data_IF_365099647431
#
_entry.id   IF_365099647431
#
_cell.length_a   1.000
_cell.length_b   1.000
_cell.length_c   1.000
_cell.angle_alpha   90.00
_cell.angle_beta   90.00
_cell.angle_gamma   90.00
#
_symmetry.space_group_name_H-M   'P 1'
#
loop_
_entity.id
_entity.type
_entity.pdbx_description
1 polymer ?
#
# COMPACT_ATOMS: atom_id res chain seq x y z
N UNK A 1 8.87 4.70 34.90
CA UNK A 1 9.10 4.63 33.37
C UNK A 1 10.07 3.42 33.29
N UNK A 2 11.13 4.04 34.38
CA UNK A 2 12.46 2.59 34.33
C UNK A 2 11.77 1.32 34.73
N UNK A 3 11.17 0.90 35.59
CA UNK A 3 10.68 -0.61 35.74
C UNK A 3 9.97 -1.05 34.47
N UNK A 4 9.24 -0.58 33.51
CA UNK A 4 8.58 -0.96 32.46
C UNK A 4 9.69 -1.43 31.70
N UNK A 5 10.53 -0.86 31.53
CA UNK A 5 11.65 -0.90 30.45
C UNK A 5 13.12 -1.88 30.72
N UNK A 6 13.14 -1.88 32.32
CA UNK A 6 13.82 -2.66 32.78
C UNK A 6 13.29 -4.46 32.48
N UNK A 7 11.69 -4.43 32.85
CA UNK A 7 11.12 -5.70 32.17
C UNK A 7 11.05 -6.10 30.90
N UNK A 8 10.83 -5.29 29.71
CA UNK A 8 11.04 -5.53 28.50
C UNK A 8 12.15 -5.96 28.33
N UNK A 9 13.06 -5.20 28.64
CA UNK A 9 14.53 -5.59 28.30
C UNK A 9 15.32 -7.01 28.95
N UNK A 10 14.80 -7.09 30.28
CA UNK A 10 14.80 -8.67 30.69
C UNK A 10 14.58 -9.41 30.00
N UNK A 11 12.97 -9.63 29.23
CA UNK A 11 11.90 -10.47 28.36
C UNK A 11 12.60 -10.57 27.22
N UNK A 12 13.66 -9.47 27.24
CA UNK A 12 14.37 -9.38 25.63
C UNK A 12 15.38 -10.77 25.59
N UNK A 13 15.80 -10.29 26.89
CA UNK A 13 16.97 -11.43 27.02
C UNK A 13 16.73 -13.12 27.45
N UNK A 14 16.05 -12.77 27.68
CA UNK A 14 15.64 -14.36 28.16
C UNK A 14 15.16 -15.57 27.00
N UNK A 15 14.61 -14.26 26.25
CA UNK A 15 14.07 -14.81 24.75
C UNK A 15 15.43 -14.97 23.67
N UNK A 16 16.50 -14.58 24.17
CA UNK A 16 17.54 -14.33 22.80
C UNK A 16 17.14 -13.66 21.81
N UNK A 17 16.02 -12.78 21.74
CA UNK A 17 15.50 -11.57 20.27
C UNK A 17 16.67 -11.23 19.54
N UNK A 18 17.50 -11.89 18.51
CA UNK A 18 18.50 -11.51 17.95
C UNK A 18 18.03 -11.33 16.48
N UNK A 19 18.53 -10.30 15.40
CA UNK A 19 18.53 -10.36 14.37
C UNK A 19 19.57 -10.45 13.31
N UNK A 20 19.75 -10.55 12.28
CA UNK A 20 21.01 -10.83 11.50
C UNK A 20 20.99 -10.10 10.65
N UNK A 21 21.54 -8.53 10.12
CA UNK A 21 21.57 -7.65 9.42
C UNK A 21 22.09 -8.27 8.18
N UNK A 22 23.09 -9.12 7.47
CA UNK A 22 23.93 -9.16 6.65
C UNK A 22 22.71 -10.26 5.64
N UNK A 23 21.80 -10.78 6.27
CA UNK A 23 20.97 -11.67 5.17
C UNK A 23 19.94 -11.01 4.18
N UNK A 24 19.42 -11.47 3.50
CA UNK A 24 18.36 -10.81 2.34
C UNK A 24 17.53 -10.47 3.23
N UNK A 25 17.04 -9.04 3.19
CA UNK A 25 15.70 -8.20 3.77
C UNK A 25 14.45 -9.29 3.94
N UNK A 26 13.87 -9.34 5.18
CA UNK A 26 12.26 -10.35 5.20
C UNK A 26 11.53 -9.19 5.85
N UNK A 27 10.34 -9.48 5.61
CA UNK A 27 9.63 -8.32 7.15
C UNK A 27 7.79 -8.92 6.85
N UNK A 28 7.21 -7.79 7.39
CA UNK A 28 5.76 -7.85 6.94
C UNK A 28 5.61 -6.36 6.89
N UNK A 29 4.09 -6.25 6.00
CA UNK A 29 3.36 -4.64 5.58
C UNK A 29 3.11 -4.63 6.73
N UNK A 30 2.64 -3.34 7.69
CA UNK A 30 2.10 -3.03 8.70
C UNK A 30 0.69 -1.93 7.90
N UNK A 31 0.91 -0.90 7.31
CA UNK A 31 -0.17 -0.52 6.74
C UNK A 31 -0.30 -0.25 4.85
N UNK A 32 -1.25 0.04 4.43
CA UNK A 32 -1.04 -0.09 3.19
C UNK A 32 -2.08 0.96 2.57
N UNK A 33 -1.77 1.86 1.73
CA UNK A 33 -2.48 3.21 1.48
C UNK A 33 -2.13 3.79 -0.03
N UNK A 34 -2.73 4.90 -0.60
CA UNK A 34 -2.99 5.15 -1.60
C UNK A 34 -2.52 6.45 -1.81
N UNK A 35 -1.25 6.92 -1.73
CA UNK A 35 -1.34 8.71 -2.17
C UNK A 35 -1.44 9.42 -3.51
N UNK A 36 -2.17 10.47 -3.52
CA UNK A 36 -2.73 10.80 -4.84
C UNK A 36 -1.13 11.67 -5.25
N UNK A 37 -0.50 11.49 -6.23
CA UNK A 37 0.72 11.84 -7.03
C UNK A 37 1.76 11.29 -6.71
N UNK A 38 1.89 9.97 -5.65
CA UNK A 38 2.79 9.37 -5.39
C UNK A 38 2.98 7.76 -5.53
N UNK A 39 1.68 7.23 -5.91
CA UNK A 39 1.09 6.60 -6.24
C UNK A 39 0.97 5.24 -5.13
N UNK A 40 0.59 3.84 -5.06
CA UNK A 40 0.51 3.11 -3.78
C UNK A 40 1.70 3.12 -2.88
N UNK A 41 1.51 3.19 -1.51
CA UNK A 41 2.46 3.55 -0.99
C UNK A 41 2.16 2.13 0.35
N UNK A 42 2.97 1.44 0.99
CA UNK A 42 3.12 0.87 2.36
C UNK A 42 3.59 0.86 3.41
N UNK A 43 3.93 1.17 4.80
CA UNK A 43 4.50 1.08 5.82
C UNK A 43 4.94 -0.48 6.22
N UNK A 44 6.57 -0.62 5.68
CA UNK A 44 6.80 -1.95 6.41
C UNK A 44 7.83 -2.14 7.45
N UNK A 45 7.57 -3.56 7.89
CA UNK A 45 8.82 -3.60 9.47
C UNK A 45 9.58 -4.74 8.85
N UNK A 46 11.14 -4.58 9.03
CA UNK A 46 12.28 -4.99 8.34
C UNK A 46 12.33 -6.28 10.09
N UNK A 47 12.24 -7.57 9.51
CA UNK A 47 12.50 -8.42 10.39
C UNK A 47 13.83 -8.91 10.54
N UNK A 48 14.52 -9.07 9.35
CA UNK A 48 15.47 -9.47 9.37
C UNK A 48 16.56 -8.93 7.88
N UNK A 49 17.62 -9.07 7.96
CA UNK A 49 18.47 -8.32 6.75
C UNK A 49 18.45 -6.84 6.45
N UNK A 50 18.62 -6.07 5.88
CA UNK A 50 18.91 -4.95 5.66
C UNK A 50 18.03 -4.01 4.33
N UNK A 51 17.04 -3.75 4.01
CA UNK A 51 16.50 -2.83 3.16
C UNK A 51 17.07 -1.96 2.78
N UNK A 52 17.30 -1.78 1.11
CA UNK A 52 17.83 -0.83 1.27
C UNK A 52 17.06 -0.16 -0.36
N UNK A 53 17.37 1.19 -0.80
CA UNK A 53 16.85 2.14 -2.15
C UNK A 53 17.20 1.20 -2.91
N UNK A 54 16.07 0.71 -3.54
CA UNK A 54 16.63 0.07 -5.17
C UNK A 54 16.41 -1.33 -5.44
N UNK A 55 16.21 -2.14 -4.06
CA UNK A 55 16.09 -3.68 -3.73
C UNK A 55 14.38 -4.22 -4.09
N UNK A 56 14.68 -4.57 -5.14
CA UNK A 56 12.63 -5.83 -5.43
C UNK A 56 12.61 -6.64 -4.82
N UNK A 57 11.85 -6.62 -4.35
CA UNK A 57 10.80 -7.73 -3.13
C UNK A 57 9.06 -8.23 -3.65
N UNK A 58 9.06 -9.20 -3.36
CA UNK A 58 7.60 -9.61 -3.36
C UNK A 58 6.73 -9.70 -1.99
N UNK A 59 5.80 -9.78 -2.22
CA UNK A 59 4.96 -9.46 -1.09
C UNK A 59 3.50 -10.07 -2.01
N UNK A 60 3.10 -11.33 -1.26
CA UNK A 60 2.26 -12.06 -2.04
C UNK A 60 1.89 -11.85 -3.62
N UNK A 61 0.44 -11.35 -3.97
CA UNK A 61 0.02 -11.46 -5.33
C UNK A 61 0.72 -9.87 -5.46
N UNK A 62 1.99 -9.08 -4.82
CA UNK A 62 1.97 -7.80 -5.44
C UNK A 62 3.72 -7.94 -5.18
N UNK A 63 4.39 -6.86 -6.29
CA UNK A 63 5.64 -6.49 -6.28
C UNK A 63 5.90 -5.06 -6.01
N UNK A 64 7.31 -5.22 -5.78
CA UNK A 64 7.83 -3.96 -5.16
C UNK A 64 9.67 -3.80 -5.97
N UNK A 65 9.75 -2.50 -6.40
CA UNK A 65 10.77 -1.89 -6.49
C UNK A 65 10.87 -0.74 -5.30
N UNK A 66 12.10 -0.97 -4.89
CA UNK A 66 12.29 0.76 -3.64
C UNK A 66 12.60 1.49 -4.28
N UNK A 67 11.82 2.64 -5.12
CA UNK A 67 11.82 3.90 -5.24
C UNK A 67 12.84 4.60 -4.35
N UNK A 68 11.87 4.79 -3.00
CA UNK A 68 12.92 5.56 -1.79
C UNK A 68 12.48 4.70 -0.49
N UNK A 69 12.68 4.96 0.14
CA UNK A 69 12.67 4.87 1.88
C UNK A 69 12.22 5.72 2.52
N UNK A 70 11.34 5.98 3.40
CA UNK A 70 11.34 7.34 4.66
C UNK A 70 10.91 6.45 5.60
N UNK A 71 11.41 7.54 6.96
CA UNK A 71 11.06 7.17 7.86
C UNK A 71 9.60 7.63 8.52
N UNK A 72 9.28 7.28 9.79
CA UNK A 72 7.88 7.66 10.17
C UNK A 72 7.90 9.22 10.83
N UNK A 73 8.86 9.87 9.95
CA UNK A 73 9.33 11.36 10.50
C UNK A 73 9.16 12.04 9.10
N UNK A 74 9.00 11.37 7.91
CA UNK A 74 8.77 11.90 6.96
C UNK A 74 10.54 12.24 5.82
N UNK A 75 11.57 11.71 6.92
CA UNK A 75 13.19 11.90 6.10
C UNK A 75 13.52 10.64 5.12
N UNK A 76 14.08 10.85 4.28
CA UNK A 76 14.48 9.98 3.22
C UNK A 76 15.86 9.42 3.98
N UNK A 77 15.35 7.56 3.89
CA UNK A 77 16.38 6.87 4.50
C UNK A 77 16.83 6.22 3.54
N UNK A 78 18.50 5.90 3.46
CA UNK A 78 19.08 4.86 2.46
C UNK A 78 19.26 3.51 2.88
N UNK A 79 18.50 3.12 4.08
CA UNK A 79 18.50 1.64 4.20
C UNK A 79 17.72 1.75 5.65
N UNK A 80 17.07 0.42 5.45
CA UNK A 80 16.40 0.37 6.90
C UNK A 80 16.68 -1.04 7.47
N UNK A 81 17.09 -0.66 8.53
CA UNK A 81 17.92 -2.24 9.25
C UNK A 81 16.78 -2.91 10.34
N UNK A 82 16.98 -4.23 10.42
CA UNK A 82 16.38 -5.43 11.62
C UNK A 82 15.47 -3.99 12.50
N UNK A 83 14.44 -3.82 12.52
CA UNK A 83 13.09 -3.53 13.77
C UNK A 83 12.89 -1.95 13.39
N UNK A 84 13.39 -1.72 12.02
CA UNK A 84 13.23 -0.20 12.06
C UNK A 84 11.61 0.27 10.57
N UNK A 85 10.96 0.40 11.41
CA UNK A 85 9.53 0.69 10.13
C UNK A 85 10.00 1.61 9.02
N UNK A 86 9.64 1.15 7.78
CA UNK A 86 10.06 2.47 7.02
C UNK A 86 8.91 1.89 5.84
N UNK A 87 8.55 3.46 5.08
CA UNK A 87 7.54 3.62 3.98
C UNK A 87 8.14 3.33 3.04
N UNK A 88 7.58 2.66 2.30
CA UNK A 88 8.38 2.17 0.85
C UNK A 88 7.34 2.79 -0.15
N UNK A 89 8.07 3.64 -1.04
CA UNK A 89 7.65 3.95 -2.28
C UNK A 89 8.17 3.05 -3.37
N UNK A 90 6.96 2.79 -4.35
CA UNK A 90 7.26 2.45 -5.75
C UNK A 90 6.66 0.62 -5.87
N UNK A 91 5.42 0.68 -4.95
CA UNK A 91 4.59 -0.61 -4.91
C UNK A 91 3.85 -0.57 -6.63
N UNK A 92 3.99 -1.42 -7.05
CA UNK A 92 2.64 -1.76 -8.13
C UNK A 92 1.19 -1.78 -8.32
N UNK A 93 1.04 -2.39 -6.87
CA UNK A 93 -0.34 -2.15 -6.49
C UNK A 93 -0.38 -2.10 -5.03
N UNK A 94 -1.33 -1.45 -4.14
CA UNK A 94 -1.49 -1.75 -2.78
C UNK A 94 -1.89 -2.91 -2.15
N UNK A 95 -0.31 -3.38 -1.37
CA UNK A 95 -0.10 -4.74 -0.63
C UNK A 95 -1.43 -4.99 0.20
N UNK A 96 -1.38 -6.71 0.35
CA UNK A 96 -2.25 -7.00 1.81
C UNK A 96 -1.73 -6.31 2.84
N UNK A 97 -2.16 -5.58 3.58
CA UNK A 97 -1.86 -5.33 5.44
C UNK A 97 -1.28 -6.53 5.90
N UNK A 98 -0.17 -6.98 7.02
CA UNK A 98 0.11 -7.86 6.99
C UNK A 98 0.13 -9.18 6.88
N UNK A 99 0.61 -9.18 5.26
CA UNK A 99 1.16 -9.84 4.40
C UNK A 99 3.08 -9.45 4.60
N UNK A 100 3.61 -10.60 4.64
CA UNK A 100 5.40 -11.13 4.58
C UNK A 100 5.53 -10.70 3.22
N UNK A 101 7.11 -10.24 3.31
CA UNK A 101 7.49 -10.08 2.30
C UNK A 101 9.03 -10.41 1.93
N UNK A 102 10.03 -10.96 1.13
CA UNK A 102 11.04 -11.25 1.04
C UNK A 102 11.60 -10.76 -0.39
N UNK A 103 13.10 -10.04 -0.43
CA UNK A 103 13.92 -9.70 -1.04
C UNK A 103 14.27 -10.46 -2.44
N UNK A 104 14.28 -10.38 -3.44
CA UNK A 104 14.36 -10.77 -4.63
C UNK A 104 15.80 -10.15 -5.37
N UNK A 105 16.69 -11.54 -6.15
CA UNK A 105 17.71 -10.72 -7.12
C UNK A 105 17.21 -9.95 -7.58
N UNK A 106 16.46 -10.07 -8.88
CA UNK A 106 15.81 -9.75 -9.95
C UNK A 106 14.18 -8.82 -10.13
N UNK A 107 14.11 -8.04 -10.68
CA UNK A 107 12.95 -7.14 -11.17
C UNK A 107 11.75 -7.82 -11.34
N UNK A 108 12.37 -8.75 -12.69
CA UNK A 108 12.07 -9.56 -13.34
C UNK A 108 11.19 -11.19 -12.56
N UNK A 109 12.06 -10.90 -12.13
CA UNK A 109 11.47 -12.96 -10.84
C UNK A 109 10.52 -12.25 -9.78
N UNK A 110 10.56 -10.92 -8.70
CA UNK A 110 10.00 -10.48 -8.57
C UNK A 110 8.27 -10.77 -9.10
N UNK A 111 8.26 -10.41 -10.28
CA UNK A 111 6.80 -10.40 -10.68
C UNK A 111 6.45 -11.47 -11.26
N UNK A 112 7.32 -12.24 -11.96
CA UNK A 112 7.22 -13.71 -12.39
C UNK A 112 6.15 -14.35 -10.69
N UNK A 113 7.02 -14.38 -9.77
CA UNK A 113 6.63 -14.51 -8.30
C UNK A 113 5.07 -14.12 -7.78
N UNK A 114 5.09 -12.59 -8.33
CA UNK A 114 3.72 -12.05 -7.95
C UNK A 114 2.40 -12.22 -8.50
N UNK A 115 2.85 -12.42 -10.08
CA UNK A 115 1.61 -13.19 -10.70
C UNK A 115 1.38 -14.61 -10.79
N UNK A 116 2.20 -15.32 -10.53
CA UNK A 116 1.92 -16.77 -10.14
C UNK A 116 1.15 -16.66 -8.75
N UNK A 117 1.27 -16.03 -7.41
CA UNK A 117 0.88 -15.34 -6.67
C UNK A 117 -0.39 -15.10 -6.75
N UNK A 118 -0.76 -14.22 -7.24
CA UNK A 118 -2.13 -13.81 -7.87
C UNK A 118 -2.89 -14.81 -8.65
N UNK A 119 -2.60 -15.41 -9.37
CA UNK A 119 -2.96 -16.41 -10.15
C UNK A 119 -3.43 -17.78 -9.28
N UNK A 120 -2.78 -18.07 -8.05
CA UNK A 120 -2.86 -19.12 -6.89
C UNK A 120 -4.38 -18.37 -6.25
N UNK A 121 -4.00 -17.34 -5.87
CA UNK A 121 -4.95 -16.48 -5.04
C UNK A 121 -6.99 -16.25 -6.00
N UNK A 122 -6.71 -16.08 -7.84
CA UNK A 122 -7.66 -15.98 -7.91
C UNK A 122 -8.32 -17.73 -8.26
N UNK A 123 -7.50 -18.87 -8.21
CA UNK A 123 -8.12 -20.04 -8.57
C UNK A 123 -8.44 -20.50 -7.04
N UNK A 124 -7.92 -19.97 -5.76
CA UNK A 124 -8.40 -20.08 -4.52
C UNK A 124 -10.31 -19.91 -4.37
N UNK A 125 -10.29 -18.69 -4.69
CA UNK A 125 -11.04 -17.65 -4.74
C UNK A 125 -12.07 -17.90 -5.34
N UNK A 126 -12.09 -18.47 -6.86
CA UNK A 126 -12.80 -19.28 -7.43
C UNK A 126 -13.62 -20.79 -7.10
N UNK A 127 -12.92 -21.36 -6.75
CA UNK A 127 -12.63 -22.90 -5.96
C UNK A 127 -14.07 -22.48 -4.83
N UNK A 128 -13.60 -21.81 -3.79
CA UNK A 128 -14.73 -21.30 -3.09
C UNK A 128 -15.95 -20.51 -3.56
N UNK A 129 -15.93 -19.85 -4.29
CA UNK A 129 -17.16 -19.70 -5.44
C UNK A 129 -17.82 -21.15 -5.65
N UNK A 130 -17.74 -21.90 -6.51
CA UNK A 130 -18.01 -22.75 -6.79
C UNK A 130 -18.10 -24.52 -5.61
N UNK A 131 -17.95 -23.94 -4.71
CA UNK A 131 -18.61 -24.65 -3.38
C UNK A 131 -20.33 -24.58 -3.55
N UNK A 132 -20.92 -25.58 -3.63
CA UNK A 132 -22.37 -26.32 -4.05
C UNK A 132 -23.07 -25.21 -2.60
N UNK A 133 -24.06 -24.53 -3.50
CA UNK A 133 -24.99 -23.71 -2.07
C UNK A 133 -25.39 -24.84 -1.30
N UNK A 134 -25.23 -25.93 -0.69
CA UNK A 134 -25.82 -27.09 -0.21
C UNK A 134 -26.02 -26.77 1.16
N UNK A 135 -26.14 -24.96 1.79
CA UNK A 135 -26.94 -25.10 2.40
C UNK A 135 -28.36 -24.64 2.16
N UNK A 136 -29.03 -25.37 0.86
CA UNK A 136 -30.32 -25.32 0.60
C UNK A 136 -31.25 -26.22 1.03
N UNK A 137 -31.96 -26.00 2.41
CA UNK A 137 -32.85 -26.64 2.60
C UNK A 137 -33.77 -27.47 1.86
N UNK A 138 -33.99 -28.85 1.57
CA UNK A 138 -34.84 -28.95 0.37
C UNK A 138 -36.07 -28.95 0.84
N UNK A 139 -36.53 -28.30 0.01
CA UNK A 139 -37.73 -28.10 -0.35
C UNK A 139 -38.09 -26.27 -1.06
N UNK A 140 -37.29 -25.20 -0.89
CA UNK A 140 -37.04 -23.67 -1.10
C UNK A 140 -37.38 -23.54 -2.42
N UNK A 141 -38.12 -22.74 -2.73
CA UNK A 141 -38.40 -22.35 -4.96
C UNK A 141 -37.23 -21.71 -5.46
N UNK A 142 -37.03 -21.82 -6.35
CA UNK A 142 -35.56 -21.09 -7.12
C UNK A 142 -35.71 -19.72 -7.53
N UNK A 143 -37.03 -18.85 -6.77
CA UNK A 143 -37.21 -16.89 -6.35
C UNK A 143 -36.55 -17.23 -5.02
N UNK A 144 -36.82 -18.12 -4.06
CA UNK A 144 -36.63 -17.78 -2.65
C UNK A 144 -34.83 -18.17 -2.21
N UNK A 145 -34.28 -18.97 -3.50
CA UNK A 145 -33.17 -19.24 -3.53
C UNK A 145 -31.88 -18.61 -3.93
N UNK A 146 -32.50 -16.72 -4.61
CA UNK A 146 -32.02 -15.94 -5.12
C UNK A 146 -31.95 -14.92 -4.20
N UNK A 147 -33.37 -14.83 -3.59
CA UNK A 147 -33.11 -13.65 -2.78
C UNK A 147 -32.36 -13.69 -1.30
N UNK A 148 -32.29 -15.26 -1.12
CA UNK A 148 -31.40 -15.57 -0.05
C UNK A 148 -29.89 -15.27 -0.46
N UNK A 149 -29.81 -15.17 -1.54
CA UNK A 149 -27.91 -15.45 -2.05
C UNK A 149 -27.97 -13.68 -2.23
N UNK A 150 -28.51 -13.25 -2.38
CA UNK A 150 -28.44 -11.72 -2.67
C UNK A 150 -28.32 -10.70 -1.68
N UNK A 151 -29.34 -11.24 -0.85
CA UNK A 151 -29.27 -10.81 1.15
C UNK A 151 -27.52 -11.16 1.29
N UNK A 152 -26.77 -12.11 1.47
CA UNK A 152 -25.49 -12.60 1.83
C UNK A 152 -24.62 -11.34 0.98
N UNK A 153 -24.36 -11.14 -0.60
CA UNK A 153 -23.75 -10.04 -1.23
C UNK A 153 -23.44 -8.91 -0.05
N UNK A 154 -24.48 -8.59 0.45
CA UNK A 154 -24.28 -6.78 1.26
C UNK A 154 -23.06 -6.89 2.57
N UNK A 155 -22.96 -8.29 2.72
CA UNK A 155 -22.24 -8.28 3.59
C UNK A 155 -20.92 -8.35 3.29
N UNK A 156 -20.50 -8.75 2.39
CA UNK A 156 -19.08 -9.37 1.65
C UNK A 156 -18.79 -8.22 1.36
N UNK A 157 -19.24 -7.07 0.87
CA UNK A 157 -18.33 -5.66 0.46
C UNK A 157 -18.00 -5.34 1.55
N UNK A 158 -18.19 -5.15 2.77
CA UNK A 158 -17.63 -4.63 3.99
C UNK A 158 -17.00 -5.19 4.56
N UNK A 159 -16.41 -6.90 4.52
CA UNK A 159 -15.53 -7.57 5.27
C UNK A 159 -14.58 -7.12 5.25
N UNK A 160 -13.66 -6.23 5.25
CA UNK A 160 -12.20 -5.83 5.48
C UNK A 160 -12.68 -4.27 6.63
N UNK A 161 -13.79 -4.03 6.63
CA UNK A 161 -14.61 -3.06 8.03
C UNK A 161 -15.53 -2.98 8.92
N UNK A 162 -15.31 -4.70 9.30
CA UNK A 162 -16.32 -4.60 10.41
C UNK A 162 -15.92 -6.11 11.36
N UNK A 163 -15.05 -5.87 12.35
CA UNK A 163 -15.45 -6.72 13.56
C UNK A 163 -16.85 -6.38 14.78
N UNK A 164 -18.25 -6.92 14.69
CA UNK A 164 -19.27 -6.85 15.60
C UNK A 164 -17.81 -6.87 16.96
N UNK A 165 -18.13 -6.19 17.30
CA UNK A 165 -17.85 -5.75 19.03
C UNK A 165 -19.26 -6.17 19.62
N UNK A 166 -19.13 -7.00 20.70
CA UNK A 166 -19.64 -7.99 21.17
C UNK A 166 -21.36 -6.90 21.72
N UNK A 167 -21.92 -7.88 21.17
CA UNK A 167 -23.63 -7.69 22.04
C UNK A 167 -23.61 -6.57 22.79
N UNK A 168 -24.71 -5.43 22.31
CA UNK A 168 -25.54 -4.99 23.17
C UNK A 168 -26.82 -4.10 22.28
N UNK A 169 -27.60 -5.28 21.96
CA UNK A 169 -28.80 -4.79 21.51
C UNK A 169 -29.75 -3.62 21.87
N UNK A 170 -29.50 -2.60 20.74
CA UNK A 170 -29.95 -1.21 21.10
C UNK A 170 -31.49 -1.00 20.44
N UNK A 171 -32.50 -1.09 21.20
CA UNK A 171 -33.82 -1.10 21.00
C UNK A 171 -34.28 0.67 20.37
N UNK A 172 -34.73 0.55 19.42
CA UNK A 172 -35.21 2.02 19.55
C UNK A 172 -36.75 1.70 20.28
N UNK A 173 -36.96 2.96 21.59
CA UNK A 173 -37.73 3.06 22.14
C UNK A 173 -38.88 4.05 20.69
N UNK A 174 -39.99 3.81 20.60
CA UNK A 174 -40.87 4.66 20.08
C UNK A 174 -41.00 6.34 21.26
N UNK A 175 -40.82 7.24 20.24
CA UNK A 175 -41.54 8.73 20.70
C UNK A 175 -41.18 9.19 19.22
N UNK A 176 -42.08 9.31 18.31
CA UNK A 176 -42.84 10.42 18.32
C UNK A 176 -42.51 11.83 17.60
N UNK A 177 -42.89 11.61 16.49
CA UNK A 177 -43.31 13.13 15.52
C UNK A 177 -42.66 14.24 16.02
N UNK A 178 -41.86 14.49 14.91
CA UNK A 178 -42.03 15.90 14.30
C UNK A 178 -40.74 15.92 13.37
N UNK A 179 -42.06 16.35 12.57
CA UNK A 179 -41.37 17.16 10.98
C UNK A 179 -40.48 18.08 11.17
N UNK A 180 -39.21 18.29 10.85
CA UNK A 180 -38.14 19.34 10.93
C UNK A 180 -37.07 19.60 9.61
N UNK A 181 -38.16 19.88 8.82
CA UNK A 181 -37.44 20.35 7.34
C UNK A 181 -36.76 21.51 7.62
N UNK A 182 -35.05 20.81 7.92
CA UNK A 182 -33.95 21.92 8.21
C UNK A 182 -33.77 23.27 7.05
N UNK A 183 -34.89 24.20 6.96
CA UNK A 183 -34.31 25.13 5.87
C UNK A 183 -33.08 26.23 6.00
N UNK A 184 -31.86 25.66 5.49
CA UNK A 184 -30.59 26.07 5.73
C UNK A 184 -30.98 27.71 4.95
N UNK A 185 -30.05 28.58 5.36
CA UNK A 185 -29.86 29.98 4.81
C UNK A 185 -30.13 30.14 3.08
N UNK A 186 -30.18 30.94 2.36
CA UNK A 186 -30.25 31.35 1.45
C UNK A 186 -28.49 31.54 0.68
N UNK A 187 -27.93 31.26 -0.07
CA UNK A 187 -26.87 31.55 -0.51
C UNK A 187 -26.68 32.78 -1.39
N UNK A 188 -26.14 33.60 -0.87
CA UNK A 188 -26.50 34.88 -1.77
C UNK A 188 -25.14 35.00 -2.67
N UNK A 189 -25.56 34.68 -3.98
CA UNK A 189 -24.84 34.39 -5.13
C UNK A 189 -24.14 35.97 -5.51
N UNK A 190 -23.07 36.40 -4.68
CA UNK A 190 -22.52 37.81 -4.70
C UNK A 190 -20.90 37.51 -4.17
N UNK A 191 -20.51 36.63 -5.59
CA UNK A 191 -18.84 36.41 -5.87
C UNK A 191 -18.62 35.97 -6.95
N UNK A 192 -19.60 36.45 -8.19
CA UNK A 192 -18.81 36.92 -9.95
C UNK A 192 -18.58 38.53 -9.77
N UNK A 193 -17.27 38.52 -9.41
CA UNK A 193 -16.25 40.23 -9.41
C UNK A 193 -14.84 39.75 -9.10
N UNK A 194 -13.96 38.86 -10.04
CA UNK A 194 -12.95 38.80 -10.13
C UNK A 194 -11.94 39.90 -10.68
N UNK A 195 -11.13 41.17 -9.74
CA UNK A 195 -10.56 42.03 -10.52
C UNK A 195 -9.71 41.61 -11.51
N UNK A 196 -9.78 42.25 -12.60
CA UNK A 196 -8.49 42.42 -13.71
C UNK A 196 -7.12 42.57 -13.47
N UNK A 197 -6.05 41.75 -12.98
CA UNK A 197 -5.09 42.38 -12.85
C UNK A 197 -4.04 42.83 -14.41
N UNK A 198 -3.66 44.40 -14.15
CA UNK A 198 -2.91 44.64 -15.58
C UNK A 198 -1.40 43.63 -15.52
N UNK A 199 -1.37 43.72 -17.19
CA UNK A 199 -0.45 42.61 -18.00
C UNK A 199 1.31 42.70 -16.96
N UNK A 200 1.95 41.24 -17.21
CA UNK A 200 3.16 41.40 -17.22
C UNK A 200 3.28 40.58 -18.65
N UNK A 201 4.57 41.58 -19.09
CA UNK A 201 5.05 41.30 -20.80
C UNK A 201 5.58 40.22 -20.56
N UNK A 202 5.85 39.25 -21.59
CA UNK A 202 6.32 38.07 -21.80
C UNK A 202 7.61 38.20 -22.53
N UNK A 203 9.08 37.93 -22.25
CA UNK A 203 10.10 37.73 -22.95
C UNK A 203 9.89 36.71 -24.07
N UNK A 204 10.77 37.42 -25.01
CA UNK A 204 10.34 36.55 -26.60
C UNK A 204 11.38 35.21 -26.66
N UNK A 205 11.20 34.70 -27.17
CA UNK A 205 11.81 32.78 -27.47
C UNK A 205 12.98 33.32 -27.74
N UNK A 206 14.07 32.60 -27.52
CA UNK A 206 15.27 32.12 -28.06
C UNK A 206 15.29 30.53 -28.79
N UNK A 207 16.00 30.62 -29.86
CA UNK A 207 16.15 29.27 -30.33
C UNK A 207 16.59 28.70 -29.82
N UNK A 208 16.94 27.14 -30.35
CA UNK A 208 17.98 26.49 -29.81
C UNK A 208 19.04 26.36 -30.90
N UNK A 209 20.46 26.84 -29.99
CA UNK A 209 21.43 26.66 -31.07
C UNK A 209 22.10 24.84 -31.59
N UNK A 210 22.77 24.81 -32.34
CA UNK A 210 23.05 23.62 -33.05
C UNK A 210 24.66 23.53 -32.55
N UNK A 211 25.24 22.88 -31.81
CA UNK A 211 26.66 22.74 -31.85
C UNK A 211 27.01 21.18 -32.47
N UNK A 212 27.29 21.23 -33.32
CA UNK A 212 28.32 20.35 -34.37
C UNK A 212 29.01 19.69 -33.19
N UNK A 213 29.21 18.48 -33.50
CA UNK A 213 29.89 17.41 -33.14
C UNK A 213 30.57 17.07 -34.37
N UNK A 214 32.08 17.61 -34.38
CA UNK A 214 33.00 16.92 -35.22
C UNK A 214 34.63 16.86 -34.77
N UNK A 215 35.36 15.95 -34.84
CA UNK A 215 36.74 16.17 -35.13
C UNK A 215 36.91 14.54 -33.41
N UNK A 216 37.59 13.58 -34.53
CA UNK A 216 38.80 12.76 -34.65
C UNK A 216 39.30 12.20 -34.06
N UNK A 217 39.63 10.85 -34.35
CA UNK A 217 40.27 10.21 -34.69
C UNK A 217 41.79 10.13 -34.19
N UNK A 218 42.33 9.21 -33.90
CA UNK A 218 43.46 8.42 -33.45
C UNK A 218 44.08 8.73 -32.39
N UNK A 219 44.65 7.87 -31.38
CA UNK A 219 45.52 6.46 -31.36
C UNK A 219 46.11 6.04 -30.57
N UNK A 220 46.31 4.72 -30.29
CA UNK A 220 47.89 4.28 -29.96
C UNK A 220 48.23 3.74 -28.39
N UNK A 221 47.99 2.28 -28.46
CA UNK A 221 49.54 1.51 -27.69
C UNK A 221 49.28 2.31 -26.28
N UNK A 222 49.65 1.10 -25.31
CA UNK A 222 50.67 0.57 -24.80
C UNK A 222 50.69 0.08 -23.36
N UNK A 223 50.97 -1.17 -23.21
CA UNK A 223 51.61 -1.40 -21.86
C UNK A 223 50.76 -1.31 -20.51
N UNK A 224 50.65 -2.43 -19.80
CA UNK A 224 50.95 -2.98 -18.39
C UNK A 224 53.01 -2.91 -18.82
N UNK A 225 53.64 -3.23 -17.11
CA UNK A 225 52.63 -3.73 -15.96
C UNK A 225 53.62 -2.94 -14.74
N UNK A 226 54.40 -3.23 -13.72
CA UNK A 226 54.52 -4.44 -13.02
C UNK A 226 53.38 -4.66 -12.14
#
# INVERSE_FOLDING_TARGET
MNELIESILLQAEILDLKANAKCPAQGSVIESQMETGRGPTATVIVQKGTLKAGDSFVCGETWCKVRALMDDCGNRLPSAAPGTPALILGWDAVPSPGAKFRVVKNDREARELAEESALAARKEAEAQQQAPNTGARPGMSDLERLMAALAQDKEKSCASCSRPTSMARWKPSKAASRNQVDQGPPRDRRWLRRPRHPGRRRPRRGRPGLHRCLRHQAGERGAAPP
#
